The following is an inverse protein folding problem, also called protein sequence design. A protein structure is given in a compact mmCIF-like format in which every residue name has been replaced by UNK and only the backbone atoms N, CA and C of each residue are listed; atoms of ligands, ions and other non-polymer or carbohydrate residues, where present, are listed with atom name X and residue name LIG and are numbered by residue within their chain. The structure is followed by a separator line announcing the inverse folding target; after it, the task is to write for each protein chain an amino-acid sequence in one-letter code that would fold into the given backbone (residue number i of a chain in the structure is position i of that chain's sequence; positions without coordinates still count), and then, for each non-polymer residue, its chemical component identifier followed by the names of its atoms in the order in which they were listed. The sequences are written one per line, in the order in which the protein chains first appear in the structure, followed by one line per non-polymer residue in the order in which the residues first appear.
data_IF_582696614818
#
_entry.id   IF_582696614818
#
_cell.length_a   1.000
_cell.length_b   1.000
_cell.length_c   1.000
_cell.angle_alpha   90.00
_cell.angle_beta   90.00
_cell.angle_gamma   90.00
#
_symmetry.space_group_name_H-M   'P 1'
#
loop_
_entity.id
_entity.type
_entity.pdbx_description
1 polymer ?
#
# COMPACT_ATOMS: atom_id res chain seq x y z
N UNK A 1 2.89 31.60 -2.98
CA UNK A 1 2.76 30.12 -3.40
C UNK A 1 1.86 29.67 -3.53
N UNK A 2 1.20 28.75 -4.92
CA UNK A 2 0.15 28.31 -5.04
C UNK A 2 0.00 27.23 -4.26
N UNK A 3 -1.55 27.02 -3.75
CA UNK A 3 -1.90 25.65 -2.67
C UNK A 3 -1.17 24.80 -3.63
N UNK A 4 -1.15 24.05 -4.41
CA UNK A 4 -0.65 22.73 -5.14
C UNK A 4 0.51 22.82 -4.47
N UNK A 5 1.36 23.68 -4.54
CA UNK A 5 3.03 23.72 -4.53
C UNK A 5 3.24 23.29 -2.76
N UNK A 6 2.44 24.03 -1.86
CA UNK A 6 2.18 23.78 -0.71
C UNK A 6 1.83 22.69 -0.27
N UNK A 7 0.47 22.24 -0.72
CA UNK A 7 0.38 20.44 -0.49
C UNK A 7 1.71 19.70 -0.89
N UNK A 8 2.42 19.85 -1.87
CA UNK A 8 3.32 18.87 -2.32
C UNK A 8 4.75 18.85 -1.13
N UNK A 9 5.00 20.69 -1.31
CA UNK A 9 6.24 20.75 0.12
C UNK A 9 5.71 19.65 1.36
N UNK A 10 4.80 20.01 1.81
CA UNK A 10 4.12 19.67 3.15
C UNK A 10 4.33 17.59 2.74
N UNK A 11 3.62 17.27 1.87
CA UNK A 11 3.90 15.64 1.52
C UNK A 11 5.06 15.00 1.56
N UNK A 12 5.75 15.89 0.95
CA UNK A 12 7.77 15.62 1.03
C UNK A 12 8.21 15.71 2.33
N UNK A 13 7.52 17.13 3.25
CA UNK A 13 8.53 16.75 4.36
C UNK A 13 8.18 15.84 5.26
N UNK A 14 6.83 15.09 5.29
CA UNK A 14 6.39 14.34 6.19
C UNK A 14 6.79 12.86 5.32
N UNK A 15 6.62 12.54 4.38
CA UNK A 15 7.65 11.66 3.25
C UNK A 15 9.14 11.44 3.92
N UNK A 16 9.60 12.68 3.81
CA UNK A 16 11.08 12.54 4.53
C UNK A 16 11.43 12.30 6.31
N UNK A 17 10.30 12.82 6.66
CA UNK A 17 10.49 12.46 8.38
C UNK A 17 10.17 10.86 8.48
N UNK A 18 9.68 10.59 7.89
CA UNK A 18 9.06 9.22 8.29
C UNK A 18 10.09 8.22 7.58
N UNK A 19 10.72 8.30 6.82
CA UNK A 19 11.78 7.67 5.99
C UNK A 19 12.69 7.87 7.01
N UNK A 20 13.01 9.02 7.76
CA UNK A 20 14.56 9.01 8.81
C UNK A 20 14.12 8.61 10.01
N UNK A 21 12.85 8.49 10.83
CA UNK A 21 12.69 8.06 11.35
C UNK A 21 12.47 6.35 11.17
N UNK A 22 12.09 5.80 10.16
CA UNK A 22 12.16 4.65 10.33
C UNK A 22 13.38 3.72 10.28
N UNK A 23 14.70 5.02 9.74
CA UNK A 23 16.22 4.23 9.63
C UNK A 23 16.71 4.56 10.71
N UNK A 24 16.61 5.34 11.86
CA UNK A 24 16.53 5.45 13.39
C UNK A 24 16.13 4.36 14.15
N UNK A 25 15.13 3.61 13.29
CA UNK A 25 14.13 2.55 14.46
C UNK A 25 15.21 1.32 13.92
N UNK A 26 15.36 1.49 12.18
CA UNK A 26 16.47 -0.13 12.02
C UNK A 26 17.97 -0.09 12.32
N UNK A 27 18.25 0.98 12.50
CA UNK A 27 19.49 1.31 12.66
C UNK A 27 20.64 1.36 11.56
N UNK A 28 20.08 1.88 10.27
CA UNK A 28 20.48 1.43 9.14
C UNK A 28 19.88 2.29 8.19
N UNK A 29 20.10 2.65 7.07
CA UNK A 29 19.72 2.98 5.48
C UNK A 29 18.49 2.22 5.35
N UNK A 30 17.12 2.71 5.10
CA UNK A 30 16.11 1.90 4.28
C UNK A 30 16.68 1.22 3.07
N UNK A 31 15.93 -0.15 2.48
CA UNK A 31 16.41 -0.64 1.19
C UNK A 31 15.22 -0.18 0.52
N UNK A 32 15.02 -0.25 -0.96
CA UNK A 32 13.78 0.35 -1.65
C UNK A 32 12.02 -0.46 -1.50
N UNK A 33 12.31 -1.89 -0.67
CA UNK A 33 11.09 -2.29 -0.58
C UNK A 33 11.04 -1.74 1.42
N UNK A 34 11.84 -1.54 1.82
CA UNK A 34 11.32 -0.61 2.88
C UNK A 34 11.18 0.60 3.06
N UNK A 35 11.45 1.22 1.65
CA UNK A 35 10.97 2.84 1.46
C UNK A 35 9.72 2.04 1.10
N UNK A 36 9.40 1.70 0.20
CA UNK A 36 7.75 1.18 -0.18
C UNK A 36 6.80 1.05 0.71
N UNK A 37 7.40 0.24 1.82
CA UNK A 37 6.51 0.16 3.06
C UNK A 37 6.18 1.15 3.49
N UNK A 38 7.42 2.51 4.07
CA UNK A 38 6.78 3.76 4.72
C UNK A 38 5.91 4.03 3.87
N UNK A 39 5.94 4.84 2.60
CA UNK A 39 4.99 5.09 1.84
C UNK A 39 3.55 4.26 1.27
N UNK A 40 3.70 3.42 1.31
CA UNK A 40 2.49 3.00 1.52
C UNK A 40 1.65 3.12 2.61
N UNK A 41 1.99 2.56 4.11
CA UNK A 41 1.98 3.43 4.97
C UNK A 41 0.73 4.69 5.43
N UNK A 42 2.05 5.41 5.13
CA UNK A 42 1.55 6.67 5.06
C UNK A 42 0.10 7.22 4.01
N UNK A 43 0.11 6.53 2.84
CA UNK A 43 -1.21 6.19 1.95
C UNK A 43 -2.30 5.87 3.20
N UNK A 44 -1.83 4.38 3.33
CA UNK A 44 -3.22 3.89 4.18
C UNK A 44 -3.48 4.72 4.96
N UNK A 45 -2.70 5.64 6.28
CA UNK A 45 -3.55 6.33 7.13
C UNK A 45 -4.02 7.25 6.55
N UNK A 46 -3.69 7.89 5.69
CA UNK A 46 -4.52 8.96 4.62
C UNK A 46 -6.05 8.77 4.21
N UNK A 47 -5.75 7.35 3.45
CA UNK A 47 -7.19 6.61 3.09
C UNK A 47 -8.25 6.67 4.84
N UNK A 48 -7.36 5.97 5.26
CA UNK A 48 -8.21 6.02 6.65
C UNK A 48 -8.91 7.20 7.44
N UNK A 49 -8.34 7.94 7.24
CA UNK A 49 -8.54 9.52 7.82
C UNK A 49 -9.55 10.22 6.77
N UNK A 50 -9.17 9.82 5.17
CA UNK A 50 -10.43 10.82 4.54
C UNK A 50 -11.53 10.21 4.70
N UNK A 51 -11.94 8.35 4.92
CA UNK A 51 -13.00 7.96 5.28
C UNK A 51 -13.71 8.55 6.51
N UNK A 52 -12.70 8.73 7.94
CA UNK A 52 -13.73 9.79 9.15
C UNK A 52 -13.55 10.93 8.58
N UNK A 53 -12.88 11.81 7.71
CA UNK A 53 -13.77 13.11 7.81
C UNK A 53 -14.83 13.07 7.08
N UNK A 54 -15.24 12.32 5.58
CA UNK A 54 -16.18 12.29 4.97
C UNK A 54 -17.71 11.78 5.88
N UNK A 55 -17.19 10.73 6.93
CA UNK A 55 -18.63 9.94 7.58
C UNK A 55 -18.49 11.10 8.60
N UNK A 56 -17.86 12.26 9.46
CA UNK A 56 -17.60 13.36 9.95
C UNK A 56 -18.16 14.92 9.26
N UNK A 57 -18.50 14.97 8.01
CA UNK A 57 -18.50 16.13 7.47
C UNK A 57 -17.77 16.64 7.08
N UNK A 58 -16.94 16.47 7.02
CA UNK A 58 -15.51 17.33 6.55
C UNK A 58 -14.88 17.08 5.67
N UNK A 59 -15.82 17.41 4.48
CA UNK A 59 -15.19 17.00 3.26
C UNK A 59 -14.04 17.82 2.64
N UNK A 60 -13.93 19.04 3.36
CA UNK A 60 -12.72 20.05 2.89
C UNK A 60 -11.25 19.43 3.49
N UNK A 61 -11.28 18.90 4.40
CA UNK A 61 -10.07 17.93 5.26
C UNK A 61 -9.96 16.69 4.32
N UNK A 62 -11.26 15.97 3.95
CA UNK A 62 -10.83 14.94 3.44
C UNK A 62 -10.30 14.69 1.98
N UNK A 63 -10.46 15.89 1.18
CA UNK A 63 -9.92 16.41 -0.02
C UNK A 63 -8.46 16.61 0.27
N UNK A 64 -8.29 17.54 1.55
CA UNK A 64 -6.91 17.97 1.58
C UNK A 64 -5.67 16.69 1.73
N UNK A 65 -6.87 15.79 2.53
CA UNK A 65 -5.56 14.24 2.45
C UNK A 65 -5.83 13.29 1.11
N UNK A 66 -6.86 13.69 0.30
CA UNK A 66 -6.45 13.55 -0.82
C UNK A 66 -5.75 13.74 -2.34
N UNK A 67 -5.42 15.19 -1.65
CA UNK A 67 -4.50 15.81 -2.93
C UNK A 67 -3.15 15.45 -2.34
N UNK A 68 -3.10 15.20 -0.60
CA UNK A 68 -1.52 14.90 0.17
C UNK A 68 -1.02 12.70 -0.64
N UNK A 69 -2.40 12.13 -0.80
CA UNK A 69 -2.04 11.03 -1.49
C UNK A 69 -1.45 11.12 -2.88
N UNK A 70 -1.99 11.60 -3.55
CA UNK A 70 -1.79 11.98 -4.61
C UNK A 70 0.08 12.46 -4.98
N UNK A 71 0.06 13.22 -4.18
CA UNK A 71 1.84 13.65 -4.59
C UNK A 71 2.34 12.39 -4.07
N UNK A 72 2.08 11.62 -2.89
CA UNK A 72 2.64 10.24 -2.38
C UNK A 72 3.05 8.85 -2.99
N UNK A 73 1.67 8.86 -3.87
CA UNK A 73 1.33 7.68 -5.06
C UNK A 73 2.76 7.77 -6.33
N UNK A 74 3.20 9.32 -6.66
CA UNK A 74 4.23 9.64 -7.28
C UNK A 74 5.34 8.97 -7.18
N UNK A 75 5.46 8.70 -5.79
CA UNK A 75 6.93 7.82 -5.33
C UNK A 75 6.50 6.22 -5.38
N UNK A 76 5.43 6.08 -5.64
CA UNK A 76 5.31 4.59 -5.73
C UNK A 76 5.34 4.13 -7.12
N UNK A 77 5.81 2.61 -7.28
CA UNK A 77 5.56 2.04 -8.91
C UNK A 77 4.10 1.83 -8.99
N UNK A 78 4.25 1.32 -10.44
CA UNK A 78 2.70 1.48 -11.07
C UNK A 78 1.91 0.34 -10.21
N UNK A 79 1.01 0.52 -9.72
CA UNK A 79 -0.07 -0.74 -9.21
C UNK A 79 -0.01 -2.09 -10.31
N UNK A 80 0.37 -3.12 -9.62
CA UNK A 80 -0.07 -4.34 -10.58
C UNK A 80 -0.88 -4.27 -10.78
N UNK A 81 -1.00 -5.03 -12.05
CA UNK A 81 -2.62 -5.10 -13.29
C UNK A 81 -2.85 -6.53 -12.26
N UNK A 82 -3.99 -6.97 -12.18
CA UNK A 82 -4.96 -7.94 -12.23
C UNK A 82 -4.33 -9.34 -12.80
N UNK A 83 -3.45 -9.38 -14.07
CA UNK A 83 -2.96 -10.47 -14.59
C UNK A 83 -1.75 -10.56 -13.61
N UNK A 84 -0.64 -9.33 -12.95
CA UNK A 84 0.35 -9.91 -12.60
C UNK A 84 -0.20 -10.70 -11.16
N UNK A 85 -1.32 -10.15 -10.59
CA UNK A 85 -2.22 -10.63 -9.10
C UNK A 85 -2.53 -12.04 -9.13
N UNK A 86 -2.68 -12.09 -10.56
CA UNK A 86 -3.75 -13.94 -10.80
C UNK A 86 -2.17 -14.96 -11.11
N UNK A 87 -1.55 -14.32 -11.41
CA UNK A 87 -0.55 -14.89 -11.40
C UNK A 87 0.14 -15.66 -10.28
N UNK A 88 0.50 -14.30 -9.47
CA UNK A 88 1.14 -14.76 -8.00
C UNK A 88 0.35 -15.28 -7.37
N UNK A 89 -0.91 -15.08 -7.05
CA UNK A 89 -1.82 -16.01 -6.47
C UNK A 89 -1.60 -17.74 -7.19
N UNK A 90 -1.82 -17.91 -8.23
CA UNK A 90 -1.51 -19.10 -8.86
C UNK A 90 -0.84 -20.01 -8.87
N UNK A 91 0.83 -18.92 -8.57
CA UNK A 91 1.90 -19.70 -7.98
C UNK A 91 1.88 -20.02 -6.38
N UNK A 92 1.00 -19.21 -5.94
CA UNK A 92 1.68 -19.13 -4.33
C UNK A 92 0.64 -20.16 -4.11
N UNK A 93 -0.69 -20.58 -4.71
CA UNK A 93 -1.37 -21.64 -4.32
C UNK A 93 -0.58 -23.17 -4.40
N UNK A 94 -0.29 -23.11 -5.59
CA UNK A 94 0.76 -24.18 -6.45
C UNK A 94 1.99 -24.32 -5.50
N UNK A 95 2.44 -24.22 -5.26
CA UNK A 95 3.68 -23.97 -4.13
C UNK A 95 3.16 -23.66 -2.99
N UNK A 96 2.29 -23.72 -2.10
CA UNK A 96 1.66 -23.74 -1.25
C UNK A 96 0.80 -24.94 -0.60
N UNK A 97 0.70 -25.49 -1.47
CA UNK A 97 -0.16 -26.78 -1.83
C UNK A 97 -1.70 -26.40 -0.90
N UNK A 98 -2.41 -25.33 -1.28
CA UNK A 98 -3.30 -24.93 -0.79
C UNK A 98 -4.39 -25.32 -1.66
N UNK A 99 -5.45 -25.85 -0.86
CA UNK A 99 -6.94 -26.25 -1.77
C UNK A 99 -8.22 -26.16 -1.07
N UNK A 100 -8.35 -25.15 0.07
CA UNK A 100 -9.36 -24.65 0.53
C UNK A 100 -8.83 -23.91 1.17
N UNK A 101 -10.18 -23.05 1.71
CA UNK A 101 -10.65 -21.78 2.67
C UNK A 101 -9.95 -21.62 3.67
N UNK A 102 -9.35 -23.03 3.83
CA UNK A 102 -8.32 -23.17 5.62
C UNK A 102 -7.14 -22.70 5.78
N UNK A 103 -6.63 -23.09 3.80
CA UNK A 103 -5.53 -22.63 3.61
C UNK A 103 -5.13 -20.98 3.21
N UNK A 104 -5.76 -20.46 2.98
CA UNK A 104 -6.19 -19.15 2.95
C UNK A 104 -4.90 -17.83 3.35
N UNK A 105 -4.66 -18.23 4.72
CA UNK A 105 -3.68 -17.36 4.86
C UNK A 105 -2.08 -18.06 4.48
N UNK A 106 -2.01 -18.92 4.77
CA UNK A 106 -0.46 -19.50 3.89
C UNK A 106 -0.50 -19.07 2.42
N UNK A 107 -1.80 -18.94 1.34
CA UNK A 107 -1.61 -18.46 -0.10
C UNK A 107 -1.67 -17.14 0.09
N UNK A 108 -2.16 -16.55 0.47
CA UNK A 108 -2.12 -14.62 0.79
C UNK A 108 -0.99 -14.73 1.61
N UNK A 109 0.33 -15.46 1.85
CA UNK A 109 1.61 -14.76 2.88
C UNK A 109 2.18 -15.09 1.31
N UNK A 110 2.05 -16.15 1.06
CA UNK A 110 3.22 -16.56 -0.27
C UNK A 110 2.99 -15.51 -1.73
N UNK A 111 1.90 -14.90 -2.02
CA UNK A 111 1.26 -14.32 -2.86
C UNK A 111 1.63 -13.00 -2.61
N UNK A 112 1.96 -12.48 -1.40
CA UNK A 112 2.33 -11.00 -1.14
C UNK A 112 3.48 -10.68 -1.19
N UNK A 113 4.44 -11.93 -0.76
CA UNK A 113 5.48 -12.33 -1.23
C UNK A 113 6.15 -12.36 -2.48
N UNK A 114 5.66 -12.90 -3.38
CA UNK A 114 6.03 -12.43 -4.69
C UNK A 114 5.57 -11.47 -5.45
N UNK A 115 4.66 -10.38 -4.26
CA UNK A 115 4.19 -9.12 -5.08
C UNK A 115 5.28 -8.25 -4.14
N UNK A 116 6.06 -8.59 -3.19
CA UNK A 116 7.02 -7.66 -3.03
C UNK A 116 7.60 -6.86 -3.56
N UNK A 117 7.52 -5.32 -3.33
CA UNK A 117 8.34 -4.40 -4.50
C UNK A 117 6.70 -4.03 -5.55
N UNK A 118 6.18 -4.14 -5.76
CA UNK A 118 4.80 -4.14 -5.99
C UNK A 118 4.23 -2.86 -5.70
N UNK A 119 3.25 -2.35 -6.23
CA UNK A 119 2.12 -1.70 -5.05
C UNK A 119 0.95 -2.27 -5.74
N UNK A 120 0.19 -3.01 -4.48
CA UNK A 120 -0.78 -3.78 -4.40
C UNK A 120 -2.25 -3.48 -3.28
N UNK A 121 -3.21 -3.63 -3.83
CA UNK A 121 -4.30 -3.67 -2.85
C UNK A 121 -4.64 -4.77 -2.17
N UNK A 122 -4.20 -5.16 -0.97
CA UNK A 122 -4.11 -6.41 -0.04
C UNK A 122 -5.70 -6.65 -0.05
N UNK A 123 -7.10 -6.17 -0.26
CA UNK A 123 -8.15 -6.37 -0.59
C UNK A 123 -8.18 -7.30 -1.94
N UNK A 124 -7.81 -6.59 -3.57
CA UNK A 124 -7.88 -7.18 -4.28
C UNK A 124 -6.66 -8.87 -4.34
N UNK A 125 -5.52 -8.77 -3.89
CA UNK A 125 -5.31 -10.09 -3.28
C UNK A 125 -5.57 -11.27 -2.68
N UNK A 126 -6.67 -10.37 -1.58
CA UNK A 126 -7.49 -11.27 -0.79
C UNK A 126 -8.60 -12.10 -1.61
N UNK A 127 -9.42 -11.05 -2.24
CA UNK A 127 -10.73 -11.65 -2.86
C UNK A 127 -9.85 -12.35 -4.37
N UNK A 128 -8.53 -12.18 -4.76
CA UNK A 128 -8.21 -13.77 -5.93
C UNK A 128 -7.92 -14.97 -5.58
N UNK A 129 -7.54 -14.95 -4.06
CA UNK A 129 -7.09 -16.46 -3.48
C UNK A 129 -8.78 -16.43 -2.78
N UNK A 130 -9.15 -16.18 -2.67
CA UNK A 130 -10.54 -16.55 -2.12
C UNK A 130 -11.37 -17.50 -3.31
N UNK A 131 -11.17 -16.82 -4.24
CA UNK A 131 -11.90 -16.66 -5.57
C UNK A 131 -11.06 -18.30 -6.05
N UNK A 132 -9.87 -18.51 -6.42
CA UNK A 132 -9.18 -19.46 -6.53
C UNK A 132 -9.23 -20.79 -6.32
N UNK A 133 -9.28 -20.31 -4.72
CA UNK A 133 -9.76 -21.64 -3.48
C UNK A 133 -10.77 -22.53 -3.30
N UNK A 134 -12.70 -21.28 -3.78
CA UNK A 134 -13.46 -21.17 -3.74
C UNK A 134 -13.92 -22.66 -5.02
#
# INVERSE_FOLDING_TARGET
MRQKDATRLSSLRMLKAALMNREVERGRALDDAESLQVVNSLVKQRRDSIEQFTKGGRQDLADKEAAEIRVLETYLPPAADQAVIDRAVAEAITETGATSAKDMGRAMKAAMAKLAGQTVDGKVVNETVRRKLS
#
